data_IF_660317543835
#
_entry.id   IF_660317543835
#
_cell.length_a   1.000
_cell.length_b   1.000
_cell.length_c   1.000
_cell.angle_alpha   90.00
_cell.angle_beta   90.00
_cell.angle_gamma   90.00
#
_symmetry.space_group_name_H-M   'P 1'
#
loop_
_entity.id
_entity.type
_entity.pdbx_description
1 polymer ?
#
# COMPACT_ATOMS: atom_id res chain seq x y z
N UNK A 1 58.31 -8.41 -48.73
CA UNK A 1 57.21 -8.22 -47.75
C UNK A 1 56.39 -7.10 -48.65
N UNK A 2 55.53 -7.57 -48.96
CA UNK A 2 53.77 -7.40 -49.77
C UNK A 2 53.36 -6.49 -48.68
N UNK A 3 53.46 -5.52 -49.11
CA UNK A 3 52.62 -4.08 -48.52
C UNK A 3 50.92 -4.46 -48.16
N UNK A 4 50.41 -5.08 -49.15
CA UNK A 4 48.94 -5.75 -49.00
C UNK A 4 48.81 -6.69 -47.73
N UNK A 5 49.75 -7.36 -47.32
CA UNK A 5 49.06 -7.98 -46.04
C UNK A 5 49.43 -7.35 -44.84
N UNK A 6 49.92 -6.14 -45.00
CA UNK A 6 50.23 -5.44 -43.64
C UNK A 6 48.76 -4.65 -43.24
N UNK A 7 48.26 -4.22 -44.69
CA UNK A 7 47.11 -3.12 -44.90
C UNK A 7 45.80 -4.16 -44.22
N UNK A 8 45.47 -5.41 -44.95
CA UNK A 8 44.66 -6.68 -44.39
C UNK A 8 45.10 -7.12 -42.77
N UNK A 9 45.72 -7.45 -42.31
CA UNK A 9 46.34 -7.08 -40.87
C UNK A 9 45.86 -6.05 -39.49
N UNK A 10 45.68 -5.03 -40.34
CA UNK A 10 45.85 -3.66 -39.81
C UNK A 10 43.93 -3.75 -39.17
N UNK A 11 43.94 -3.59 -41.13
CA UNK A 11 42.03 -3.68 -40.71
C UNK A 11 41.22 -5.07 -40.21
N UNK A 12 41.82 -6.30 -39.86
CA UNK A 12 41.34 -7.12 -38.49
C UNK A 12 41.73 -7.04 -37.39
N UNK A 13 42.38 -6.00 -36.99
CA UNK A 13 42.97 -5.58 -35.78
C UNK A 13 42.15 -4.41 -35.01
N UNK A 14 41.11 -3.81 -36.13
CA UNK A 14 40.16 -2.57 -35.87
C UNK A 14 38.95 -2.91 -35.80
N UNK A 15 38.70 -4.29 -36.02
CA UNK A 15 37.08 -5.02 -36.24
C UNK A 15 37.02 -5.53 -34.95
N UNK A 16 38.24 -6.23 -34.27
CA UNK A 16 37.93 -6.98 -33.14
C UNK A 16 37.90 -5.75 -31.89
N UNK A 17 37.79 -4.39 -31.56
CA UNK A 17 37.67 -3.60 -30.41
C UNK A 17 36.41 -2.73 -30.49
N UNK A 18 35.41 -3.24 -31.42
CA UNK A 18 33.96 -2.89 -31.81
C UNK A 18 33.11 -3.93 -30.91
N UNK A 19 33.58 -4.28 -29.19
CA UNK A 19 32.48 -4.65 -28.77
C UNK A 19 31.25 -3.60 -28.42
N UNK A 20 30.18 -4.12 -28.44
CA UNK A 20 28.85 -3.21 -28.74
C UNK A 20 29.18 -2.96 -27.08
N UNK A 21 29.61 -1.33 -26.72
CA UNK A 21 29.37 -0.89 -25.36
C UNK A 21 27.88 -0.11 -25.65
N UNK A 22 27.40 -0.82 -26.27
CA UNK A 22 26.20 -0.31 -26.31
C UNK A 22 24.60 -0.74 -25.32
N UNK A 23 25.05 -1.84 -24.42
CA UNK A 23 24.55 -2.35 -23.05
C UNK A 23 24.19 -1.46 -22.29
N UNK A 24 25.23 -0.28 -22.00
CA UNK A 24 24.80 0.84 -20.74
C UNK A 24 24.12 1.48 -21.32
N UNK A 25 23.68 2.30 -22.11
CA UNK A 25 22.37 3.27 -22.28
C UNK A 25 21.62 3.05 -21.31
N UNK A 26 21.83 2.98 -20.06
CA UNK A 26 21.05 4.30 -18.87
C UNK A 26 20.18 4.87 -19.38
N UNK A 27 19.05 4.07 -19.57
CA UNK A 27 18.00 5.12 -20.17
C UNK A 27 18.09 6.46 -19.12
N UNK A 28 18.27 7.88 -19.65
CA UNK A 28 18.15 8.91 -18.98
C UNK A 28 16.52 9.15 -18.56
N UNK A 29 15.92 8.36 -18.66
CA UNK A 29 14.27 8.38 -18.12
C UNK A 29 14.32 8.07 -16.96
N UNK A 30 13.34 8.93 -16.03
CA UNK A 30 12.96 8.90 -14.45
C UNK A 30 12.09 7.43 -14.72
N UNK A 31 12.55 6.99 -13.41
CA UNK A 31 11.25 6.23 -12.94
C UNK A 31 10.16 6.14 -12.43
N UNK A 32 9.04 6.27 -13.26
CA UNK A 32 7.58 6.22 -12.79
C UNK A 32 7.19 5.58 -11.43
N UNK A 33 7.04 5.89 -10.28
CA UNK A 33 6.44 5.06 -9.34
C UNK A 33 4.97 5.57 -8.87
N UNK A 34 3.82 4.07 -9.78
CA UNK A 34 3.11 4.87 -9.76
C UNK A 34 2.26 4.48 -8.47
N UNK A 35 1.47 5.65 -8.21
CA UNK A 35 0.58 4.84 -6.57
C UNK A 35 -0.78 5.28 -6.73
N UNK A 36 -1.68 4.05 -6.75
CA UNK A 36 -3.19 4.07 -7.15
C UNK A 36 -3.94 4.88 -6.39
N UNK A 37 -3.66 6.05 -5.74
CA UNK A 37 -4.35 6.62 -4.80
C UNK A 37 -4.47 7.80 -4.75
N UNK A 38 -5.22 8.80 -4.72
CA UNK A 38 -4.88 10.49 -4.21
C UNK A 38 -3.81 10.67 -3.41
N UNK A 39 -3.51 11.78 -3.64
CA UNK A 39 -1.92 12.37 -2.85
C UNK A 39 -2.35 12.64 -1.06
N UNK A 40 -1.72 12.51 -0.78
CA UNK A 40 -1.56 12.98 1.19
C UNK A 40 -2.12 11.97 1.75
N UNK A 41 -2.62 10.46 1.07
CA UNK A 41 -2.61 9.35 1.76
C UNK A 41 -1.30 8.64 2.20
N UNK A 42 -0.91 7.34 2.74
CA UNK A 42 -0.43 6.49 3.54
C UNK A 42 0.52 5.80 2.35
N UNK A 43 -0.12 5.57 1.32
CA UNK A 43 0.28 4.79 0.09
C UNK A 43 1.70 5.90 -0.61
N UNK A 44 0.60 7.35 -1.08
CA UNK A 44 1.40 8.23 -1.62
C UNK A 44 2.78 8.98 -0.59
N UNK A 45 2.73 8.84 0.33
CA UNK A 45 3.77 9.29 1.12
C UNK A 45 4.97 8.40 1.10
N UNK A 46 4.45 6.87 1.08
CA UNK A 46 5.23 5.45 1.32
C UNK A 46 6.11 6.01 -0.40
N UNK A 47 5.19 5.96 -1.06
CA UNK A 47 6.02 6.43 -2.79
C UNK A 47 6.96 7.55 -2.97
N UNK A 48 6.71 8.41 -2.27
CA UNK A 48 7.59 9.36 -2.10
C UNK A 48 8.64 9.18 -1.67
N UNK A 49 8.83 8.46 -0.28
CA UNK A 49 9.52 8.59 0.45
C UNK A 49 10.80 7.59 -0.45
N UNK A 50 10.03 6.47 -0.76
CA UNK A 50 10.53 5.17 -1.85
C UNK A 50 11.56 5.96 -2.97
N UNK A 51 10.99 6.71 -4.06
CA UNK A 51 11.57 7.76 -4.93
C UNK A 51 12.34 8.77 -4.23
N UNK A 52 12.38 9.41 -3.03
CA UNK A 52 13.94 9.99 -2.78
C UNK A 52 15.15 9.50 -2.22
N UNK A 53 14.44 8.01 -1.58
CA UNK A 53 15.42 7.23 -0.77
C UNK A 53 16.37 6.17 -2.26
N UNK A 54 15.37 5.82 -2.87
CA UNK A 54 15.73 4.86 -3.55
C UNK A 54 16.55 5.29 -4.94
N UNK A 55 16.02 6.37 -5.66
CA UNK A 55 16.74 7.40 -6.87
C UNK A 55 18.27 7.20 -6.65
N UNK A 56 18.47 7.98 -5.61
CA UNK A 56 20.12 7.95 -5.17
C UNK A 56 21.03 6.60 -5.51
N UNK A 57 20.43 5.12 -4.88
CA UNK A 57 21.20 4.07 -4.60
C UNK A 57 20.52 3.37 -6.48
N UNK A 58 19.73 4.09 -6.80
CA UNK A 58 20.16 3.31 -8.45
C UNK A 58 20.38 4.20 -9.22
N UNK A 59 21.06 5.56 -8.73
CA UNK A 59 22.03 6.67 -9.99
C UNK A 59 20.45 6.96 -10.84
N UNK A 60 20.00 7.15 -10.54
CA UNK A 60 18.19 7.48 -11.66
C UNK A 60 17.00 8.31 -10.71
N UNK A 61 16.64 9.32 -11.40
CA UNK A 61 15.61 10.20 -10.80
C UNK A 61 14.02 8.74 -10.65
N UNK A 62 13.57 9.47 -9.75
CA UNK A 62 12.21 8.26 -9.25
C UNK A 62 11.15 9.34 -9.07
N UNK A 63 10.00 9.44 -10.04
CA UNK A 63 8.81 10.59 -10.25
C UNK A 63 7.87 9.87 -9.73
N UNK A 64 7.07 10.43 -8.62
CA UNK A 64 6.03 9.78 -8.49
C UNK A 64 4.05 10.26 -9.37
N UNK A 65 3.72 9.20 -9.53
CA UNK A 65 2.24 9.09 -9.69
C UNK A 65 1.32 8.75 -9.69
N UNK A 66 0.07 9.93 -9.18
CA UNK A 66 -0.95 9.59 -8.81
C UNK A 66 -1.81 8.92 -9.97
N UNK A 67 -2.38 7.85 -9.74
CA UNK A 67 -3.68 7.31 -10.41
C UNK A 67 -4.39 6.64 -10.12
N UNK A 68 -5.68 7.36 -9.13
CA UNK A 68 -6.71 6.81 -8.47
C UNK A 68 -7.62 6.59 -8.84
N UNK A 69 -8.34 5.59 -8.06
CA UNK A 69 -9.77 4.87 -9.10
C UNK A 69 -10.06 3.65 -9.16
N UNK A 70 -11.24 3.18 -8.83
CA UNK A 70 -11.65 1.86 -9.14
C UNK A 70 -10.74 0.75 -8.24
N UNK A 71 -10.75 1.22 -6.77
CA UNK A 71 -10.18 0.55 -5.64
C UNK A 71 -9.10 -0.12 -6.14
N UNK A 72 -8.13 1.10 -6.50
CA UNK A 72 -6.83 1.17 -7.17
C UNK A 72 -6.36 0.73 -8.09
N UNK A 73 -7.40 0.11 -8.94
CA UNK A 73 -7.44 -0.60 -9.85
C UNK A 73 -6.92 0.06 -11.76
N UNK A 74 -7.18 1.32 -11.83
CA UNK A 74 -6.90 2.23 -12.63
C UNK A 74 -5.25 2.18 -12.81
N UNK A 75 -4.95 2.92 -11.32
CA UNK A 75 -3.22 2.43 -11.01
C UNK A 75 -2.26 1.37 -11.53
N UNK A 76 -3.18 0.33 -11.01
CA UNK A 76 -2.66 -0.86 -11.20
C UNK A 76 -2.81 -1.52 -12.98
N UNK A 77 -3.91 -1.38 -13.09
CA UNK A 77 -3.86 -1.06 -14.90
C UNK A 77 -2.84 -0.69 -15.66
N UNK A 78 -3.06 0.48 -15.36
CA UNK A 78 -1.88 0.91 -16.22
C UNK A 78 -0.12 0.32 -15.80
N UNK A 79 -0.02 -0.22 -14.71
CA UNK A 79 1.52 -0.33 -14.24
C UNK A 79 1.51 -2.00 -14.97
N UNK A 80 0.21 -2.94 -14.97
CA UNK A 80 0.25 -4.36 -15.98
C UNK A 80 0.41 -3.87 -17.34
N UNK A 81 0.00 -2.69 -18.41
CA UNK A 81 -0.08 -2.65 -19.28
C UNK A 81 1.54 -1.56 -19.89
N UNK A 82 2.32 -1.60 -19.23
CA UNK A 82 3.48 -0.45 -19.30
C UNK A 82 4.42 -1.75 -19.42
N UNK A 83 5.72 -1.24 -20.50
CA UNK A 83 6.45 -1.55 -21.21
C UNK A 83 7.22 -2.36 -20.27
N UNK A 84 7.58 -3.65 -20.16
CA UNK A 84 8.74 -4.11 -18.64
C UNK A 84 10.21 -3.47 -18.50
N UNK A 85 10.67 -2.30 -18.92
CA UNK A 85 11.83 -2.04 -19.36
C UNK A 85 12.31 -1.70 -17.97
N UNK A 86 11.42 -1.82 -17.04
CA UNK A 86 12.03 -1.41 -15.46
C UNK A 86 12.00 0.06 -15.14
N UNK A 87 11.03 1.09 -16.24
CA UNK A 87 10.90 2.42 -15.96
C UNK A 87 9.55 3.09 -15.27
N UNK A 88 9.00 1.78 -14.70
CA UNK A 88 7.68 2.04 -14.12
C UNK A 88 7.40 0.77 -13.18
N UNK A 89 7.21 1.24 -11.91
CA UNK A 89 6.89 0.79 -10.66
C UNK A 89 5.17 0.67 -10.44
N UNK A 90 4.75 0.00 -8.96
CA UNK A 90 3.48 0.26 -8.49
C UNK A 90 4.03 0.19 -7.25
N UNK A 91 3.62 1.13 -6.09
CA UNK A 91 3.43 0.85 -4.32
C UNK A 91 1.98 0.09 -4.58
N UNK A 92 1.98 -1.34 -4.63
CA UNK A 92 1.04 -2.05 -4.67
C UNK A 92 1.03 -2.11 -3.17
N UNK A 93 -0.76 -2.37 -3.05
CA UNK A 93 -1.43 -2.38 -1.36
C UNK A 93 -1.89 -3.99 -1.84
N UNK A 94 -2.46 -4.64 -0.40
CA UNK A 94 -3.02 -5.70 0.19
C UNK A 94 -4.70 -5.38 -1.28
N UNK A 95 -4.96 -4.57 -1.55
CA UNK A 95 -6.36 -4.27 -2.07
C UNK A 95 -5.83 -4.58 -3.67
N UNK A 96 -4.72 -4.05 -3.94
CA UNK A 96 -4.34 -3.93 -5.71
C UNK A 96 -4.02 -5.90 -5.79
N UNK A 97 -3.20 -6.59 -4.88
CA UNK A 97 -2.83 -7.74 -5.16
C UNK A 97 -3.64 -8.82 -4.29
N UNK A 98 -4.00 -8.44 -3.18
CA UNK A 98 -4.86 -9.83 -2.36
C UNK A 98 -6.73 -9.46 -2.68
N UNK A 99 -7.17 -8.72 -2.70
CA UNK A 99 -8.89 -7.92 -2.07
C UNK A 99 -9.13 -7.81 -3.41
N UNK A 100 -9.06 -7.38 -4.39
CA UNK A 100 -9.98 -6.90 -5.66
C UNK A 100 -10.25 -8.34 -6.46
N UNK A 101 -9.43 -9.18 -6.18
CA UNK A 101 -9.89 -10.01 -7.40
C UNK A 101 -10.85 -10.91 -6.60
N UNK A 102 -11.56 -11.13 -4.95
CA UNK A 102 -12.54 -11.31 -4.68
C UNK A 102 -13.62 -10.29 -4.31
N UNK A 103 -13.67 -9.05 -4.80
CA UNK A 103 -14.59 -8.24 -4.83
C UNK A 103 -14.94 -7.81 -6.62
N UNK A 104 -14.16 -7.73 -7.57
CA UNK A 104 -14.77 -7.55 -8.81
C UNK A 104 -14.82 -8.53 -9.89
N UNK A 105 -16.00 -8.80 -10.40
CA UNK A 105 -16.32 -9.60 -11.19
C UNK A 105 -15.31 -9.79 -12.24
N UNK A 106 -15.29 -8.61 -12.99
CA UNK A 106 -14.12 -8.69 -14.03
C UNK A 106 -13.25 -7.33 -13.63
N UNK A 107 -11.84 -8.00 -13.04
CA UNK A 107 -10.89 -7.14 -12.53
C UNK A 107 -10.39 -6.63 -14.34
N UNK A 108 -9.58 -5.57 -14.59
CA UNK A 108 -8.78 -5.10 -15.72
C UNK A 108 -7.29 -5.32 -15.55
N UNK A 109 -7.00 -5.85 -14.46
CA UNK A 109 -5.80 -6.67 -14.32
C UNK A 109 -5.78 -8.40 -13.54
N UNK A 110 -4.25 -9.37 -13.91
CA UNK A 110 -4.20 -10.22 -13.13
C UNK A 110 -3.00 -10.04 -12.42
N UNK A 111 -3.45 -9.74 -10.38
CA UNK A 111 -2.57 -9.94 -9.60
C UNK A 111 -1.31 -10.63 -9.74
N UNK A 112 -1.57 -12.21 -10.02
CA UNK A 112 -0.76 -13.15 -10.02
C UNK A 112 -0.08 -13.35 -11.28
N UNK A 113 -0.22 -12.72 -12.64
CA UNK A 113 -0.18 -12.62 -13.90
C UNK A 113 0.79 -11.33 -14.18
N UNK A 114 0.23 -10.11 -13.93
CA UNK A 114 0.60 -9.16 -14.42
C UNK A 114 2.02 -8.14 -13.70
N UNK A 115 2.24 -8.79 -12.79
CA UNK A 115 3.14 -8.20 -11.72
C UNK A 115 4.25 -9.03 -11.51
N UNK A 116 5.13 -8.45 -11.68
CA UNK A 116 7.04 -8.97 -10.76
C UNK A 116 7.12 -8.43 -9.38
N UNK A 117 7.28 -9.54 -7.94
CA UNK A 117 7.07 -9.09 -6.48
C UNK A 117 9.34 -8.39 -7.09
N UNK A 118 8.69 -7.51 -6.19
CA UNK A 118 9.90 -6.88 -5.84
C UNK A 118 10.74 -6.67 -4.60
N UNK A 119 9.51 -6.45 -3.29
CA UNK A 119 9.93 -6.41 -2.09
C UNK A 119 8.92 -6.02 -1.15
N UNK A 120 8.53 -6.11 0.21
CA UNK A 120 7.76 -5.59 0.95
C UNK A 120 8.35 -4.50 1.38
N UNK A 121 7.08 -3.41 1.43
CA UNK A 121 7.65 -2.18 2.22
C UNK A 121 7.54 -2.09 3.64
N UNK A 122 6.17 -2.74 4.17
CA UNK A 122 5.65 -2.90 5.16
C UNK A 122 4.10 -3.29 5.73
N UNK A 123 3.59 -3.24 6.71
CA UNK A 123 2.19 -3.68 6.98
C UNK A 123 1.70 -2.03 7.75
N UNK A 124 0.61 -2.18 7.81
CA UNK A 124 -0.18 -0.53 8.38
C UNK A 124 -1.53 -1.11 8.32
N UNK A 125 -1.61 -0.86 9.85
CA UNK A 125 -2.29 -1.10 11.16
C UNK A 125 -3.51 0.32 10.58
N UNK A 126 -5.04 0.06 11.04
CA UNK A 126 -5.90 0.80 10.74
C UNK A 126 -6.24 1.33 12.35
N UNK A 127 -6.89 2.64 12.16
CA UNK A 127 -6.69 3.47 13.29
C UNK A 127 -8.54 3.50 13.33
N UNK A 128 -9.52 2.99 14.56
CA UNK A 128 -10.60 3.71 14.87
C UNK A 128 -10.55 5.48 15.30
N UNK A 129 -10.88 5.82 14.20
CA UNK A 129 -10.86 7.55 14.81
C UNK A 129 -12.31 7.74 14.61
N UNK A 130 -12.69 8.94 15.66
CA UNK A 130 -13.91 9.59 15.71
C UNK A 130 -14.14 11.18 15.24
N UNK A 131 -15.23 11.67 14.87
CA UNK A 131 -14.76 13.20 14.93
C UNK A 131 -15.53 13.15 16.52
N UNK A 132 -14.63 14.35 17.31
CA UNK A 132 -14.55 14.46 18.30
C UNK A 132 -16.23 15.22 19.15
N UNK A 133 -16.73 15.69 18.03
CA UNK A 133 -18.49 15.58 18.16
C UNK A 133 -18.97 14.78 18.68
N UNK A 134 -18.70 13.44 18.05
CA UNK A 134 -19.70 11.92 18.13
C UNK A 134 -19.41 11.93 19.70
N UNK A 135 -20.24 11.38 20.65
CA UNK A 135 -20.41 10.92 21.71
C UNK A 135 -19.70 10.06 22.42
N UNK A 136 -19.02 8.69 21.40
CA UNK A 136 -18.80 7.54 21.91
C UNK A 136 -17.43 7.74 21.78
N UNK A 137 -16.93 7.57 23.31
CA UNK A 137 -15.51 7.40 23.84
C UNK A 137 -14.71 5.88 23.62
N UNK A 138 -15.37 5.08 23.33
CA UNK A 138 -15.03 3.61 23.43
C UNK A 138 -15.71 2.61 21.95
N UNK A 139 -14.80 1.18 21.66
CA UNK A 139 -15.79 0.96 21.12
C UNK A 139 -16.88 0.42 21.61
N UNK A 140 -17.27 0.24 22.56
CA UNK A 140 -18.87 -0.49 22.78
C UNK A 140 -19.87 1.01 22.65
N UNK A 141 -19.20 1.55 23.11
CA UNK A 141 -20.23 3.24 23.30
C UNK A 141 -20.29 3.37 21.91
N UNK A 142 -19.44 3.43 20.61
CA UNK A 142 -19.57 3.43 19.36
C UNK A 142 -20.44 2.51 18.58
N UNK A 143 -20.71 1.00 18.84
CA UNK A 143 -21.43 0.05 18.40
C UNK A 143 -22.21 0.28 19.66
N UNK A 144 -22.79 0.94 20.62
CA UNK A 144 -24.11 0.87 21.02
C UNK A 144 -24.79 2.53 20.67
N UNK A 145 -23.97 3.45 20.32
CA UNK A 145 -24.40 4.72 19.47
C UNK A 145 -24.87 4.43 17.93
N UNK A 146 -24.34 3.53 17.34
CA UNK A 146 -24.87 3.10 15.82
C UNK A 146 -25.67 2.47 16.17
N UNK A 147 -26.48 1.74 16.34
CA UNK A 147 -27.33 0.85 16.81
C UNK A 147 -28.68 1.83 17.33
N UNK A 148 -28.39 2.51 18.31
CA UNK A 148 -29.70 3.50 18.80
C UNK A 148 -29.69 4.85 17.47
N UNK A 149 -28.66 4.92 16.75
CA UNK A 149 -29.23 6.07 15.16
C UNK A 149 -30.18 5.62 14.38
N UNK A 150 -30.85 6.08 14.00
CA UNK A 150 -31.49 5.60 12.79
C UNK A 150 -31.04 4.69 11.85
N UNK A 151 -30.39 5.77 10.72
CA UNK A 151 -29.62 5.01 9.61
C UNK A 151 -28.34 4.56 10.22
N UNK A 152 -27.99 4.67 11.53
CA UNK A 152 -26.66 4.24 11.61
C UNK A 152 -25.23 5.54 11.12
N UNK A 153 -24.15 5.44 11.66
CA UNK A 153 -23.08 6.40 11.35
C UNK A 153 -22.21 5.86 10.05
N UNK A 154 -22.09 7.03 9.35
CA UNK A 154 -21.60 7.39 8.25
C UNK A 154 -20.08 7.16 8.66
N UNK A 155 -19.05 6.17 7.34
CA UNK A 155 -18.12 5.94 7.96
C UNK A 155 -17.40 6.35 6.53
N UNK A 156 -16.25 6.88 6.36
CA UNK A 156 -15.23 7.28 5.38
C UNK A 156 -14.51 5.95 5.05
N UNK A 157 -13.26 5.84 3.67
CA UNK A 157 -12.58 5.13 3.26
C UNK A 157 -11.66 5.57 2.46
N UNK A 158 -10.81 4.83 2.11
CA UNK A 158 -9.98 5.15 0.68
C UNK A 158 -10.05 4.50 -0.37
N UNK A 159 -11.78 4.14 -0.41
CA UNK A 159 -12.54 3.67 -1.75
C UNK A 159 -12.78 2.27 -1.41
N UNK A 160 -13.64 1.68 -2.24
CA UNK A 160 -14.51 0.50 -2.43
C UNK A 160 -13.30 -0.47 -2.63
N UNK A 161 -13.50 -1.58 -1.40
CA UNK A 161 -12.27 -2.70 -1.63
C UNK A 161 -11.26 -2.43 -0.62
N UNK A 162 -11.00 -1.20 -0.37
CA UNK A 162 -9.87 -0.55 0.14
C UNK A 162 -10.28 -1.21 1.80
N UNK A 163 -8.50 -1.60 1.91
CA UNK A 163 -8.90 -2.36 3.92
C UNK A 163 -9.33 -1.20 4.78
N UNK A 164 -9.33 -0.34 4.74
CA UNK A 164 -10.35 0.54 5.87
C UNK A 164 -11.91 0.25 5.27
N UNK A 165 -12.38 0.09 3.98
CA UNK A 165 -13.53 -0.43 3.71
C UNK A 165 -13.78 -1.48 4.37
N UNK A 166 -13.33 -3.12 4.31
CA UNK A 166 -13.43 -4.09 4.84
C UNK A 166 -13.00 -4.41 6.18
N UNK A 167 -12.03 -3.68 7.00
CA UNK A 167 -11.76 -3.47 7.89
C UNK A 167 -13.45 -2.98 8.78
N UNK A 168 -14.06 -2.00 8.41
CA UNK A 168 -14.99 -1.76 9.23
C UNK A 168 -16.13 -2.73 8.82
N UNK A 169 -16.45 -3.47 7.85
CA UNK A 169 -17.01 -4.38 7.27
C UNK A 169 -17.06 -5.79 8.12
N UNK A 170 -15.97 -6.20 8.53
CA UNK A 170 -15.59 -6.84 9.30
C UNK A 170 -16.08 -6.68 10.33
N UNK A 171 -16.27 -5.23 10.82
CA UNK A 171 -16.43 -4.96 12.78
C UNK A 171 -17.59 -5.25 12.30
N UNK A 172 -18.76 -4.68 11.37
CA UNK A 172 -20.13 -4.60 11.43
C UNK A 172 -20.68 -5.98 10.93
N UNK A 173 -19.97 -7.08 10.56
CA UNK A 173 -20.10 -8.46 10.76
C UNK A 173 -19.65 -8.74 12.21
N UNK A 174 -18.59 -8.46 12.78
CA UNK A 174 -18.39 -9.45 14.02
C UNK A 174 -19.61 -8.50 15.22
N UNK A 175 -20.01 -7.11 15.38
CA UNK A 175 -20.57 -6.52 16.06
C UNK A 175 -21.84 -6.26 15.89
N UNK A 176 -22.75 -5.94 14.69
CA UNK A 176 -24.03 -5.54 14.83
C UNK A 176 -23.80 -4.28 14.22
N UNK A 177 -23.04 -3.87 14.43
CA UNK A 177 -22.51 -1.94 14.46
C UNK A 177 -23.20 -1.78 13.10
N UNK A 178 -24.36 -0.64 13.02
CA UNK A 178 -24.77 0.34 12.18
C UNK A 178 -23.79 1.13 11.29
N UNK A 179 -23.25 0.74 10.23
CA UNK A 179 -22.49 2.24 9.92
C UNK A 179 -23.12 1.95 8.16
N UNK A 180 -22.83 3.42 7.52
CA UNK A 180 -22.85 3.20 6.28
C UNK A 180 -22.07 4.07 5.87
N UNK A 181 -21.31 3.33 4.48
CA UNK A 181 -20.07 3.27 3.61
C UNK A 181 -20.39 4.43 2.77
N UNK A 182 -18.90 6.02 3.00
CA UNK A 182 -18.89 6.34 1.83
C UNK A 182 -17.05 7.17 1.19
N UNK A 183 -17.60 6.28 0.04
CA UNK A 183 -16.16 5.88 -0.91
C UNK A 183 -14.87 6.92 -1.15
N UNK A 184 -13.84 7.12 -0.96
CA UNK A 184 -13.13 8.10 -1.34
C UNK A 184 -12.02 7.56 -2.28
N UNK A 185 -11.26 8.99 -2.90
CA UNK A 185 -9.95 8.14 -3.62
C UNK A 185 -9.34 7.78 -2.97
N UNK A 186 -9.05 8.11 -1.76
CA UNK A 186 -7.93 7.92 -0.87
C UNK A 186 -7.71 8.24 0.24
N UNK A 187 -6.96 7.75 1.53
CA UNK A 187 -7.54 7.99 2.70
C UNK A 187 -7.12 9.49 3.41
N UNK A 188 -6.39 10.17 2.49
CA UNK A 188 -6.63 11.50 2.88
C UNK A 188 -7.78 12.57 2.39
N UNK A 189 -8.23 11.98 1.54
CA UNK A 189 -9.77 13.21 1.30
C UNK A 189 -10.41 12.27 2.59
N UNK A 190 -10.63 11.32 2.50
CA UNK A 190 -11.84 11.05 3.98
C UNK A 190 -11.16 11.79 5.41
N UNK A 191 -9.85 11.11 5.58
CA UNK A 191 -9.40 12.30 6.75
C UNK A 191 -10.20 13.84 6.83
N UNK A 192 -10.07 14.10 5.77
CA UNK A 192 -10.22 15.89 5.31
C UNK A 192 -11.84 16.24 5.61
N UNK A 193 -12.65 15.19 5.02
CA UNK A 193 -13.95 14.78 5.70
C UNK A 193 -14.71 14.39 6.62
N UNK A 194 -13.93 13.83 7.87
CA UNK A 194 -13.91 13.29 8.98
C UNK A 194 -13.72 14.52 9.75
N UNK A 195 -12.35 15.71 9.15
CA UNK A 195 -12.24 16.58 10.09
C UNK A 195 -13.46 17.89 9.97
N UNK A 196 -13.55 17.65 8.87
CA UNK A 196 -14.86 18.94 8.79
C UNK A 196 -16.61 18.15 9.46
N UNK A 197 -16.76 17.33 9.44
CA UNK A 197 -17.26 16.27 10.76
C UNK A 197 -18.67 15.51 9.47
N UNK A 198 -18.15 15.98 7.84
CA UNK A 198 -19.01 15.57 6.52
C UNK A 198 -19.37 13.74 7.19
N UNK A 199 -18.54 12.92 7.55
CA UNK A 199 -18.80 11.21 8.03
C UNK A 199 -18.01 11.55 9.83
N UNK A 200 -18.66 10.56 9.77
CA UNK A 200 -18.53 10.48 11.85
C UNK A 200 -17.42 10.04 12.47
N UNK A 201 -17.35 8.84 11.41
CA UNK A 201 -15.62 7.82 11.73
C UNK A 201 -14.96 7.48 10.43
N UNK A 202 -13.93 6.86 10.52
CA UNK A 202 -13.01 6.29 9.66
C UNK A 202 -12.53 4.88 10.56
N UNK A 203 -12.03 3.80 9.62
CA UNK A 203 -11.27 3.01 9.67
C UNK A 203 -9.83 3.21 9.23
N UNK A 204 -8.97 4.93 9.59
CA UNK A 204 -7.90 5.22 9.00
C UNK A 204 -6.44 4.64 9.18
N UNK A 205 -6.17 4.85 8.06
CA UNK A 205 -4.78 4.25 8.26
C UNK A 205 -3.85 5.70 9.43
N UNK A 206 -2.87 5.01 10.38
CA UNK A 206 -2.45 5.92 11.00
C UNK A 206 -1.66 7.48 10.44
N UNK A 207 -1.21 7.21 9.63
CA UNK A 207 -0.10 7.98 9.33
C UNK A 207 -0.98 9.56 9.07
N UNK A 208 -2.04 9.54 8.00
CA UNK A 208 -2.94 10.56 7.59
C UNK A 208 -3.42 10.78 8.85
N UNK A 209 -4.24 10.14 9.98
CA UNK A 209 -4.75 10.81 11.17
C UNK A 209 -3.68 10.86 12.35
N UNK A 210 -3.11 10.44 12.36
CA UNK A 210 -2.03 10.69 13.66
C UNK A 210 -1.85 11.95 14.37
N UNK A 211 -1.43 12.75 13.57
CA UNK A 211 -1.11 14.52 14.32
C UNK A 211 -2.57 14.77 14.17
N UNK A 212 -3.96 14.73 14.12
CA UNK A 212 -5.14 15.08 14.07
C UNK A 212 -5.09 14.85 15.33
N UNK A 213 -5.02 13.09 15.79
CA UNK A 213 -5.23 12.79 17.15
C UNK A 213 -4.28 13.35 18.29
N UNK A 214 -3.27 13.73 17.84
CA UNK A 214 -2.41 13.90 18.84
C UNK A 214 -2.80 15.40 19.42
N UNK A 215 -3.60 16.00 18.04
CA UNK A 215 -4.16 17.57 18.29
C UNK A 215 -5.02 17.66 18.84
N UNK A 216 -5.90 16.67 19.24
CA UNK A 216 -7.28 16.80 19.73
C UNK A 216 -8.06 16.63 18.61
N UNK A 217 -7.94 16.92 17.43
CA UNK A 217 -8.97 17.62 16.63
C UNK A 217 -9.54 15.84 15.54
N UNK A 218 -9.60 15.02 16.57
CA UNK A 218 -9.69 13.24 15.86
C UNK A 218 -9.83 12.66 17.23
N UNK A 219 -10.77 11.69 17.74
CA UNK A 219 -10.37 11.02 18.51
C UNK A 219 -10.11 9.51 18.00
N UNK A 220 -8.95 8.55 18.69
CA UNK A 220 -8.80 7.60 19.07
C UNK A 220 -9.75 6.70 19.58
N UNK A 221 -10.03 5.51 19.04
CA UNK A 221 -10.91 4.43 20.04
C UNK A 221 -9.99 3.14 19.83
N UNK A 222 -9.97 2.96 19.06
CA UNK A 222 -8.71 1.74 19.05
C UNK A 222 -7.87 1.40 17.52
N UNK A 223 -7.00 0.71 17.53
CA UNK A 223 -6.18 0.39 16.62
C UNK A 223 -6.46 -1.68 16.37
N UNK A 224 -6.99 -1.73 14.84
CA UNK A 224 -6.84 -2.94 14.03
C UNK A 224 -6.05 -3.99 14.14
N UNK A 225 -4.75 -3.73 14.63
CA UNK A 225 -3.76 -5.03 14.81
C UNK A 225 -3.72 -5.78 16.09
N UNK A 226 -3.43 -6.58 16.45
CA UNK A 226 -3.37 -7.72 17.42
C UNK A 226 -2.59 -6.85 18.45
N UNK A 227 -1.79 -6.08 18.24
CA UNK A 227 -0.89 -5.20 19.53
C UNK A 227 -0.93 -3.96 19.33
N UNK A 228 -1.02 -3.17 20.57
CA UNK A 228 -1.25 -1.81 20.44
C UNK A 228 0.16 -1.47 19.75
N UNK A 229 0.03 -0.39 18.93
CA UNK A 229 1.15 0.78 18.45
C UNK A 229 1.85 1.60 18.90
N UNK A 230 3.23 1.53 18.32
CA UNK A 230 4.20 2.13 19.42
C UNK A 230 3.86 3.80 19.04
N UNK A 231 2.76 4.28 18.13
CA UNK A 231 2.82 5.65 17.66
C UNK A 231 1.91 6.20 18.72
N UNK A 232 1.01 5.59 19.15
CA UNK A 232 0.26 5.60 19.95
C UNK A 232 -0.28 4.36 20.98
N UNK A 233 0.62 4.02 22.51
CA UNK A 233 0.83 3.27 22.91
C UNK A 233 -0.64 3.47 24.04
N UNK A 234 -0.91 4.50 24.16
CA UNK A 234 -2.57 4.41 25.33
C UNK A 234 -3.98 4.51 24.34
N UNK A 235 -3.39 3.87 23.05
CA UNK A 235 -4.86 3.45 22.65
C UNK A 235 -4.62 1.92 22.53
N UNK A 236 -5.63 1.68 23.07
CA UNK A 236 -6.41 -0.03 22.81
C UNK A 236 -6.34 -0.65 21.97
N UNK A 237 -6.20 -2.11 21.71
CA UNK A 237 -6.71 -2.71 20.30
C UNK A 237 -8.48 -2.82 20.11
N UNK A 238 -8.47 -3.50 19.23
CA UNK A 238 -10.05 -3.99 19.17
C UNK A 238 -9.91 -4.55 19.97
N UNK A 239 -9.54 -6.15 20.05
CA UNK A 239 -9.64 -7.05 20.77
C UNK A 239 -9.58 -6.82 22.34
N UNK A 240 -9.05 -5.88 22.50
CA UNK A 240 -8.37 -5.29 23.95
C UNK A 240 -10.10 -4.55 24.53
N UNK A 241 -11.26 -3.97 23.84
CA UNK A 241 -11.94 -3.41 23.91
C UNK A 241 -12.98 -3.96 24.93
N UNK A 242 -13.01 -5.62 24.72
CA UNK A 242 -13.87 -6.52 25.67
C UNK A 242 -15.36 -6.32 24.89
N UNK A 243 -15.49 -5.60 23.82
CA UNK A 243 -17.13 -5.66 23.00
C UNK A 243 -17.37 -6.86 22.71
N UNK A 244 -19.07 -7.33 22.63
CA UNK A 244 -19.35 -8.71 21.91
C UNK A 244 -18.50 -8.74 20.89
N UNK A 245 -18.09 -9.68 20.53
CA UNK A 245 -17.71 -9.66 18.68
C UNK A 245 -15.83 -9.46 18.56
N UNK A 246 -15.22 -8.50 19.18
CA UNK A 246 -14.29 -8.07 18.96
C UNK A 246 -13.24 -8.85 19.47
N UNK A 247 -13.19 -9.96 19.89
CA UNK A 247 -11.80 -10.51 20.92
C UNK A 247 -10.62 -10.97 19.63
N UNK A 248 -10.72 -11.59 18.70
CA UNK A 248 -10.19 -11.73 17.67
C UNK A 248 -10.10 -10.93 16.68
N UNK A 249 -10.53 -9.52 16.69
CA UNK A 249 -10.36 -8.24 15.88
C UNK A 249 -9.24 -8.78 15.32
N UNK A 250 -9.15 -8.54 13.47
CA UNK A 250 -7.58 -8.15 13.41
C UNK A 250 -8.02 -7.51 11.75
N UNK A 251 -7.37 -6.32 11.82
CA UNK A 251 -7.54 -5.68 10.16
C UNK A 251 -6.36 -4.94 9.47
N UNK A 252 -5.52 -6.00 8.92
CA UNK A 252 -4.11 -5.09 8.50
C UNK A 252 -3.92 -4.70 7.46
N UNK A 253 -3.55 -3.63 6.49
CA UNK A 253 -3.41 -3.27 5.28
C UNK A 253 -1.84 -3.62 5.46
N UNK A 254 -1.53 -4.03 4.24
CA UNK A 254 0.09 -4.17 3.60
C UNK A 254 0.18 -3.43 2.33
N UNK A 255 1.78 -3.12 2.17
CA UNK A 255 2.28 -2.37 0.88
C UNK A 255 3.11 -2.92 0.67
N UNK A 256 3.61 -3.02 -0.84
CA UNK A 256 4.47 -3.68 -1.54
C UNK A 256 5.00 -2.82 -2.43
N UNK A 257 5.93 -2.96 -3.22
CA UNK A 257 6.57 -2.62 -4.84
C UNK A 257 6.56 -3.79 -5.63
N UNK A 258 6.18 -3.51 -6.90
CA UNK A 258 6.11 -4.48 -7.80
C UNK A 258 6.37 -3.66 -9.14
N UNK A 259 6.95 -4.98 -10.44
CA UNK A 259 6.96 -4.08 -11.58
C UNK A 259 6.24 -4.78 -12.43
N UNK A 260 5.98 -4.10 -13.88
CA UNK A 260 5.46 -5.49 -14.78
C UNK A 260 5.75 -6.36 -14.92
N UNK A 261 4.94 -7.17 -15.09
CA UNK A 261 5.36 -8.67 -15.68
C UNK A 261 5.77 -8.93 -16.45
N UNK A 262 7.67 -9.96 -17.09
CA UNK A 262 8.53 -9.83 -17.96
C UNK A 262 9.57 -8.72 -17.71
N UNK A 263 9.20 -7.94 -16.43
CA UNK A 263 10.23 -6.67 -16.15
C UNK A 263 11.64 -7.78 -15.67
N UNK A 264 12.75 -7.28 -16.57
CA UNK A 264 14.67 -8.15 -16.51
C UNK A 264 14.63 -8.84 -15.34
N UNK A 265 15.08 -9.99 -14.45
CA UNK A 265 15.87 -10.15 -13.08
C UNK A 265 16.50 -9.59 -12.76
N UNK A 266 17.54 -9.42 -13.52
CA UNK A 266 18.57 -8.01 -12.67
C UNK A 266 18.29 -7.27 -12.53
N UNK A 267 17.17 -6.13 -13.41
CA UNK A 267 16.68 -5.12 -12.69
C UNK A 267 15.68 -5.22 -11.78
N UNK A 268 14.85 -6.30 -11.17
CA UNK A 268 14.11 -6.58 -10.26
C UNK A 268 15.31 -6.69 -9.11
N UNK A 269 16.34 -7.65 -9.30
CA UNK A 269 17.30 -7.75 -7.96
C UNK A 269 17.76 -6.46 -7.77
N UNK A 270 18.25 -5.73 -8.70
CA UNK A 270 18.56 -4.37 -8.66
C UNK A 270 17.61 -3.47 -7.78
N UNK A 271 16.28 -3.46 -7.83
CA UNK A 271 15.09 -2.75 -7.21
C UNK A 271 15.10 -3.44 -5.28
N UNK A 272 14.84 -4.86 -5.40
CA UNK A 272 14.94 -5.52 -4.41
C UNK A 272 16.18 -5.01 -3.37
N UNK A 273 17.04 -5.00 -3.76
CA UNK A 273 18.63 -4.36 -3.06
C UNK A 273 18.38 -3.22 -2.57
N UNK A 274 17.83 -2.40 -3.58
CA UNK A 274 17.96 -0.56 -3.20
C UNK A 274 16.28 -0.68 -1.91
N UNK A 275 15.89 -1.33 -2.28
CA UNK A 275 14.13 -1.46 -1.68
C UNK A 275 15.21 -2.05 -0.12
N UNK A 276 15.44 -2.58 -0.08
CA UNK A 276 16.16 -3.88 1.43
C UNK A 276 17.35 -2.61 2.11
N UNK A 277 18.05 -2.11 1.30
CA UNK A 277 18.75 -0.93 1.92
C UNK A 277 18.00 0.36 2.58
N UNK A 278 17.16 0.75 2.23
CA UNK A 278 16.48 1.61 2.30
C UNK A 278 15.40 1.09 3.50
N UNK A 279 14.81 -0.32 3.42
CA UNK A 279 14.13 -0.19 4.94
C UNK A 279 14.99 -0.76 6.21
N UNK A 280 16.27 -0.70 5.50
CA UNK A 280 17.25 -1.73 6.79
C UNK A 280 17.77 -0.32 7.73
N UNK A 281 17.43 0.60 7.18
CA UNK A 281 18.11 2.38 7.62
C UNK A 281 17.35 2.05 9.29
N UNK A 282 18.16 2.41 10.38
CA UNK A 282 17.46 2.59 11.39
C UNK A 282 17.09 3.71 11.73
N UNK A 283 17.28 4.95 11.19
CA UNK A 283 16.11 6.36 11.46
C UNK A 283 14.89 6.25 10.75
N UNK A 284 15.34 5.57 9.17
CA UNK A 284 13.76 5.36 8.61
C UNK A 284 12.64 3.88 9.21
N UNK A 285 13.42 3.44 9.79
CA UNK A 285 12.55 2.81 10.46
C UNK A 285 12.22 2.56 11.44
N UNK A 286 12.98 3.80 12.74
CA UNK A 286 12.50 4.37 13.82
C UNK A 286 11.36 5.72 12.99
N UNK A 287 11.36 5.97 12.26
CA UNK A 287 10.45 7.36 12.00
C UNK A 287 9.09 6.47 11.26
N UNK A 288 9.12 5.56 10.58
CA UNK A 288 8.02 5.16 9.95
C UNK A 288 7.23 4.39 11.31
N UNK A 289 7.94 3.88 12.16
CA UNK A 289 7.04 3.29 13.22
C UNK A 289 6.51 4.06 14.25
N UNK A 290 7.00 5.61 14.72
CA UNK A 290 6.81 6.78 15.00
C UNK A 290 5.42 7.26 14.43
N UNK A 291 5.07 6.79 13.13
CA UNK A 291 4.32 7.60 12.09
C UNK A 291 2.73 6.36 12.31
N UNK A 292 3.66 5.56 12.45
CA UNK A 292 2.51 4.14 12.65
C UNK A 292 2.35 2.93 11.82
N UNK A 293 3.33 3.33 11.15
CA UNK A 293 4.02 1.92 9.97
C UNK A 293 4.10 0.88 11.25
N UNK A 294 4.59 -0.41 10.66
CA UNK A 294 5.28 -1.73 11.35
C UNK A 294 5.74 -2.04 10.04
N UNK A 295 7.47 -1.76 9.99
CA UNK A 295 7.81 -1.87 8.25
C UNK A 295 8.36 -3.40 8.63
N UNK A 296 8.05 -4.17 7.99
CA UNK A 296 8.18 -5.17 7.77
C UNK A 296 10.01 -5.39 7.71
N UNK A 297 10.71 -6.88 8.47
CA UNK A 297 11.73 -7.21 8.65
C UNK A 297 12.61 -7.23 7.29
N UNK A 298 13.34 -5.96 6.54
CA UNK A 298 13.88 -5.24 5.37
C UNK A 298 14.45 -6.92 4.53
N UNK A 299 14.42 -8.34 4.84
CA UNK A 299 14.50 -9.19 4.05
C UNK A 299 13.58 -10.09 3.08
N UNK A 300 12.18 -9.85 3.15
CA UNK A 300 11.36 -10.45 1.88
C UNK A 300 11.32 -10.39 0.76
N UNK A 301 12.19 -11.42 0.08
CA UNK A 301 12.93 -11.77 -0.92
C UNK A 301 11.60 -11.69 -2.28
N UNK A 302 12.19 -11.31 -3.37
CA UNK A 302 10.63 -11.50 -4.51
C UNK A 302 9.72 -12.60 -4.56
N UNK A 303 10.37 -14.13 -4.12
CA UNK A 303 9.86 -15.44 -3.52
C UNK A 303 9.05 -15.21 -2.74
N UNK A 304 9.39 -14.65 -1.63
CA UNK A 304 8.86 -14.65 -0.17
C UNK A 304 7.30 -13.69 -0.59
N UNK A 305 7.71 -12.73 -0.88
CA UNK A 305 6.02 -11.81 -1.17
C UNK A 305 6.13 -12.58 -2.03
N UNK A 306 5.92 -13.10 -3.07
CA UNK A 306 5.12 -14.12 -3.96
C UNK A 306 4.01 -14.79 -2.95
N UNK A 307 4.51 -16.20 -2.53
CA UNK A 307 3.69 -16.53 -1.02
C UNK A 307 3.31 -15.77 -0.57
N UNK A 308 3.75 -14.71 0.31
CA UNK A 308 2.89 -14.04 1.13
C UNK A 308 1.51 -13.84 0.57
N UNK A 309 1.31 -12.73 -1.16
CA UNK A 309 0.40 -12.43 -1.33
C UNK A 309 -0.67 -13.48 -1.50
N UNK A 310 0.04 -15.00 -2.19
CA UNK A 310 -1.08 -15.79 -2.43
C UNK A 310 -1.81 -15.91 -0.85
N UNK A 311 -1.24 -16.32 0.26
CA UNK A 311 -1.78 -16.52 1.53
C UNK A 311 -2.70 -15.34 1.75
N UNK A 312 -2.38 -14.13 1.55
CA UNK A 312 -3.08 -12.88 2.25
C UNK A 312 -4.12 -12.79 1.09
N UNK A 313 -4.28 -13.49 -0.13
CA UNK A 313 -5.27 -13.22 -1.23
C UNK A 313 -6.21 -14.73 -0.57
N UNK A 314 -6.34 -15.47 0.20
CA UNK A 314 -6.79 -16.26 0.98
C UNK A 314 -7.53 -15.86 2.06
N UNK A 315 -6.47 -15.75 2.56
CA UNK A 315 -6.99 -14.67 4.05
C UNK A 315 -8.23 -13.61 3.78
N UNK A 316 -7.98 -12.33 2.76
CA UNK A 316 -8.69 -11.44 2.92
C UNK A 316 -10.40 -11.82 1.62
N UNK A 317 -9.81 -13.20 0.99
CA UNK A 317 -11.71 -14.14 0.53
C UNK A 317 -12.04 -14.46 1.82
N UNK A 318 -11.55 -15.27 2.74
CA UNK A 318 -12.31 -15.48 3.87
C UNK A 318 -13.14 -14.48 4.54
N UNK A 319 -12.13 -13.40 4.46
CA UNK A 319 -12.89 -12.23 5.15
C UNK A 319 -13.88 -11.68 4.79
N UNK A 320 -13.94 -11.45 3.40
CA UNK A 320 -14.84 -10.98 2.28
C UNK A 320 -16.33 -11.75 2.22
N UNK A 321 -16.02 -13.09 2.52
CA UNK A 321 -17.24 -13.82 2.31
C UNK A 321 -17.79 -13.77 3.89
N UNK A 322 -17.48 -13.87 4.79
CA UNK A 322 -17.80 -13.68 5.93
C UNK A 322 -18.60 -12.37 6.32
N UNK A 323 -17.73 -11.07 5.58
CA UNK A 323 -18.41 -9.99 6.17
C UNK A 323 -19.70 -9.03 4.85
N UNK A 324 -20.14 -10.52 4.58
CA UNK A 324 -20.58 -10.17 2.74
C UNK A 324 -20.41 -9.24 2.01
N UNK A 325 -19.18 -8.38 2.48
CA UNK A 325 -18.67 -7.38 1.88
C UNK A 325 -18.86 -7.49 -0.27
N UNK A 326 -19.75 -6.36 -1.20
CA UNK A 326 -19.48 -6.86 -2.28
C UNK A 326 -19.22 -5.13 -2.88
N UNK A 327 -18.81 -5.94 -4.16
CA UNK A 327 -18.86 -4.08 -4.80
C UNK A 327 -19.56 -4.73 -6.27
N UNK A 328 -20.08 -4.10 -6.47
CA UNK A 328 -21.19 -4.52 -7.77
C UNK A 328 -20.61 -3.97 -9.45
#
# INVERSE_FOLDING_TARGET
MNRRHVLTRLAAACAAGAAPAALWAQTDKPISVVVPYAPAGTTDMLGRMLAQQMGPLLGRQMIVENKPGAGSGIGASAVARAEPDGNTLLVATSTTLAINPWLYKRLSYDPARDFTPIGMIGAVPLLLVVHPSLRAKSVAELIALSKSTPDGLTYGSAGNGSPQHLGAEMFKAATGARLTHVPYKGSGLAVTDLLGGQIQLMFSDIPPALQHVRAGKLRALAVTSAARQPALPEVPTVAESGAAGTRNFEAVAWQSLVAPAGTPKELVSRYAQALAKVMAQPELRSRLEKEGFEPVASNMRPEQLAAYIKTETERWGKAIKASGARID
#
